data_IF_432524855708
#
_entry.id   IF_432524855708
#
_cell.length_a   1.000
_cell.length_b   1.000
_cell.length_c   1.000
_cell.angle_alpha   90.00
_cell.angle_beta   90.00
_cell.angle_gamma   90.00
#
_symmetry.space_group_name_H-M   'P 1'
#
loop_
_entity.id
_entity.type
_entity.pdbx_description
1 polymer ?
#
# COMPACT_ATOMS: atom_id res chain seq x y z
N UNK A 1 18.83 22.37 -17.00
CA UNK A 1 18.20 21.47 -16.08
C UNK A 1 18.77 21.44 -14.64
N UNK A 2 18.04 21.86 -13.65
CA UNK A 2 17.90 21.75 -12.62
C UNK A 2 17.10 22.95 -12.03
N UNK A 3 15.75 23.15 -11.80
CA UNK A 3 14.63 23.32 -11.19
C UNK A 3 13.47 22.88 -11.27
N UNK A 4 13.55 21.45 -11.41
CA UNK A 4 11.85 21.14 -10.98
C UNK A 4 12.05 19.83 -10.28
N UNK A 5 13.35 19.61 -9.14
CA UNK A 5 13.26 18.22 -8.08
C UNK A 5 12.52 18.82 -6.67
N UNK A 6 12.77 20.30 -6.62
CA UNK A 6 12.59 20.79 -5.51
C UNK A 6 11.55 21.56 -4.75
N UNK A 7 10.32 21.24 -5.20
CA UNK A 7 8.83 21.58 -5.17
C UNK A 7 8.07 20.91 -4.58
N UNK A 8 8.16 19.28 -4.03
CA UNK A 8 7.32 18.51 -3.26
C UNK A 8 7.61 18.19 -1.73
N UNK A 9 8.81 19.41 -1.08
CA UNK A 9 8.81 18.81 0.00
C UNK A 9 8.22 19.75 1.38
N UNK A 10 7.76 20.37 0.89
CA UNK A 10 6.76 21.67 1.58
C UNK A 10 5.56 21.18 1.86
N UNK A 11 4.89 20.02 1.62
CA UNK A 11 3.57 20.14 2.02
C UNK A 11 3.31 18.98 3.15
N UNK A 12 3.93 18.42 3.88
CA UNK A 12 3.78 17.90 5.07
C UNK A 12 3.37 18.03 6.59
N UNK A 13 3.38 19.61 6.69
CA UNK A 13 3.11 19.76 8.14
C UNK A 13 2.39 21.13 8.36
N UNK A 14 1.12 20.57 8.43
CA UNK A 14 -0.02 20.87 8.96
C UNK A 14 -1.21 20.41 9.46
N UNK A 15 -0.86 19.70 10.32
CA UNK A 15 -2.52 19.26 11.60
C UNK A 15 -1.80 19.48 12.93
N UNK A 16 -2.11 20.62 14.02
CA UNK A 16 -2.23 20.77 15.04
C UNK A 16 -3.53 20.55 15.65
N UNK A 17 -4.07 19.17 16.31
CA UNK A 17 -5.11 19.11 16.83
C UNK A 17 -4.40 18.94 18.51
N UNK A 18 -5.03 19.91 19.28
CA UNK A 18 -4.96 19.54 20.48
C UNK A 18 -5.94 18.73 21.36
N UNK A 19 -5.29 18.25 22.69
CA UNK A 19 -6.24 17.62 23.45
C UNK A 19 -5.87 18.02 24.77
N UNK A 20 -6.96 18.99 25.08
CA UNK A 20 -7.10 19.65 26.79
C UNK A 20 -6.75 18.98 27.68
N UNK A 21 -6.17 19.35 28.59
CA UNK A 21 -5.99 19.17 29.96
C UNK A 21 -7.30 19.55 30.57
N UNK A 22 -8.07 18.15 31.57
CA UNK A 22 -8.66 18.00 32.91
C UNK A 22 -8.84 16.64 33.62
N UNK A 23 -8.16 16.77 34.49
CA UNK A 23 -8.88 16.57 36.02
C UNK A 23 -8.45 15.84 37.18
N UNK A 24 -8.33 16.99 38.25
CA UNK A 24 -8.87 17.02 39.59
C UNK A 24 -7.45 15.71 40.09
N UNK A 25 -6.82 16.03 41.28
CA UNK A 25 -6.59 16.53 42.42
C UNK A 25 -7.36 15.70 43.10
N UNK A 26 -6.86 14.47 43.99
CA UNK A 26 -7.36 13.80 45.34
C UNK A 26 -5.84 13.80 45.77
N UNK A 27 -5.77 14.91 47.16
CA UNK A 27 -4.84 14.40 48.29
C UNK A 27 -5.50 13.44 49.14
N UNK A 28 -4.88 12.73 49.57
CA UNK A 28 -4.87 11.69 50.77
C UNK A 28 -3.31 11.83 51.47
N UNK A 29 -3.38 12.25 52.13
CA UNK A 29 -2.32 11.99 53.49
C UNK A 29 -2.59 11.09 53.80
N UNK A 30 -1.00 9.99 53.83
CA UNK A 30 -0.92 8.81 54.98
C UNK A 30 1.02 8.77 55.22
N UNK A 31 0.99 9.67 56.11
CA UNK A 31 2.54 9.56 56.61
C UNK A 31 3.04 8.01 56.67
N UNK A 32 3.78 7.21 56.04
CA UNK A 32 4.41 6.48 56.63
C UNK A 32 5.87 6.80 56.21
N UNK A 33 7.01 6.71 57.54
CA UNK A 33 8.31 7.23 57.42
C UNK A 33 9.05 5.77 56.99
N UNK A 34 10.36 5.90 56.86
CA UNK A 34 11.22 5.18 56.58
C UNK A 34 11.47 3.99 55.49
N UNK A 35 12.52 5.03 54.41
CA UNK A 35 13.72 4.30 54.18
C UNK A 35 14.35 5.50 53.13
N UNK A 36 15.23 6.50 54.05
CA UNK A 36 15.60 7.53 52.82
C UNK A 36 16.71 6.39 52.89
N UNK A 37 16.96 5.49 51.95
CA UNK A 37 18.62 5.22 51.15
C UNK A 37 18.77 6.72 50.15
N UNK A 38 19.66 7.57 51.14
CA UNK A 38 20.53 8.89 50.94
C UNK A 38 20.53 8.20 49.05
N UNK A 39 20.02 8.48 48.09
CA UNK A 39 20.71 8.89 46.98
C UNK A 39 21.76 9.67 46.52
N UNK A 40 23.02 9.41 47.24
CA UNK A 40 23.88 9.76 46.78
C UNK A 40 23.72 10.87 45.50
N UNK A 41 24.40 11.88 44.80
CA UNK A 41 24.54 12.69 43.99
C UNK A 41 25.33 11.73 43.03
N UNK A 42 24.37 11.60 42.14
CA UNK A 42 25.39 10.69 40.47
C UNK A 42 26.66 11.67 40.22
N UNK A 43 27.70 11.12 40.08
CA UNK A 43 28.75 11.46 39.41
C UNK A 43 28.14 12.46 38.04
N UNK A 44 29.00 13.21 37.51
CA UNK A 44 28.69 14.03 36.45
C UNK A 44 29.17 12.72 35.33
N UNK A 45 30.09 12.26 35.54
CA UNK A 45 30.05 11.05 34.55
C UNK A 45 29.00 10.11 34.45
N UNK A 46 28.57 9.74 35.70
CA UNK A 46 27.36 8.72 35.70
C UNK A 46 26.31 9.24 34.99
N UNK A 47 25.52 10.57 35.52
CA UNK A 47 24.63 11.09 35.01
C UNK A 47 24.88 11.18 33.20
N UNK A 48 25.87 11.95 32.93
CA UNK A 48 26.27 11.68 31.03
C UNK A 48 26.16 10.11 30.49
N UNK A 49 26.91 9.13 31.36
CA UNK A 49 26.82 7.62 31.06
C UNK A 49 25.50 7.42 30.63
N UNK A 50 24.14 7.40 31.94
CA UNK A 50 22.40 7.22 31.82
C UNK A 50 22.33 8.09 30.55
N UNK A 51 22.34 9.48 30.43
CA UNK A 51 22.14 9.81 29.29
C UNK A 51 22.11 9.77 28.02
N UNK A 52 23.23 9.41 27.74
CA UNK A 52 23.74 8.92 26.19
C UNK A 52 23.29 7.01 25.98
N UNK A 53 23.06 6.47 27.28
CA UNK A 53 22.50 5.05 27.59
C UNK A 53 21.30 5.56 26.93
N UNK A 54 20.40 6.66 27.27
CA UNK A 54 19.24 6.76 27.12
C UNK A 54 18.78 7.48 25.82
N UNK A 55 19.45 7.86 25.13
CA UNK A 55 19.36 8.46 23.97
C UNK A 55 19.76 7.42 22.61
N UNK A 56 20.87 6.64 23.29
CA UNK A 56 21.54 5.46 22.17
C UNK A 56 19.71 4.72 22.30
N UNK A 57 18.92 4.40 23.11
CA UNK A 57 17.97 3.50 23.19
C UNK A 57 16.90 4.20 22.73
N UNK A 58 16.67 5.50 22.64
CA UNK A 58 15.82 6.69 21.80
C UNK A 58 16.29 6.35 20.08
N UNK A 59 17.05 6.50 19.89
CA UNK A 59 17.84 6.06 18.56
C UNK A 59 17.53 4.70 17.95
N UNK A 60 17.67 3.78 18.56
CA UNK A 60 17.84 2.52 18.28
C UNK A 60 16.33 2.66 17.67
N UNK A 61 15.53 2.76 19.08
CA UNK A 61 14.03 2.25 18.92
C UNK A 61 13.56 3.83 17.74
N UNK A 62 13.86 4.72 17.33
CA UNK A 62 13.79 5.87 16.41
C UNK A 62 14.14 5.41 14.46
N UNK A 63 15.34 4.74 14.94
CA UNK A 63 16.10 3.92 13.59
C UNK A 63 14.69 2.70 13.11
N UNK A 64 14.40 1.80 14.32
CA UNK A 64 13.34 0.91 14.03
C UNK A 64 12.28 1.21 13.57
N UNK A 65 11.77 2.31 14.17
CA UNK A 65 10.00 2.76 13.67
C UNK A 65 10.61 3.22 11.85
N UNK A 66 11.67 3.96 11.96
CA UNK A 66 12.16 4.53 10.12
C UNK A 66 11.83 2.93 9.36
N UNK A 67 12.88 1.80 9.98
CA UNK A 67 12.39 0.92 8.87
C UNK A 67 11.44 0.35 8.51
N UNK A 68 10.62 0.07 9.70
CA UNK A 68 9.32 -0.20 9.35
C UNK A 68 8.48 0.69 8.77
N UNK A 69 8.55 1.98 8.79
CA UNK A 69 7.73 2.61 7.92
C UNK A 69 8.21 2.88 6.24
N UNK A 70 9.59 2.49 6.08
CA UNK A 70 10.27 2.43 4.78
C UNK A 70 10.02 1.38 4.48
N UNK A 71 9.81 0.07 5.28
CA UNK A 71 9.56 -1.11 4.60
C UNK A 71 7.50 -1.01 4.66
N UNK A 72 6.85 -0.17 4.93
CA UNK A 72 4.94 0.38 5.12
C UNK A 72 5.13 0.46 3.65
N UNK A 73 5.69 1.79 3.72
CA UNK A 73 5.27 2.52 2.55
C UNK A 73 5.99 1.62 0.98
N UNK A 74 7.01 1.75 0.89
CA UNK A 74 7.57 0.39 -0.02
C UNK A 74 6.51 -0.39 -0.70
N UNK A 75 5.61 -1.37 0.02
CA UNK A 75 4.63 -2.37 0.23
C UNK A 75 3.62 -1.47 -0.47
N UNK A 76 3.03 -0.47 0.22
CA UNK A 76 1.58 0.62 0.14
C UNK A 76 1.80 0.59 -1.33
N UNK A 77 3.09 1.63 -1.75
CA UNK A 77 3.37 2.05 -3.32
C UNK A 77 3.68 1.05 -3.95
N UNK A 78 3.70 -0.30 -3.85
CA UNK A 78 3.33 -1.43 -4.31
C UNK A 78 2.44 -2.04 -5.07
N UNK A 79 1.09 -1.74 -3.86
CA UNK A 79 -0.03 -2.54 -3.92
C UNK A 79 -0.65 -1.13 -5.17
N UNK A 80 -0.35 -0.14 -4.50
CA UNK A 80 -1.00 0.82 -5.57
C UNK A 80 -0.63 0.66 -7.23
N UNK A 81 0.49 0.28 -6.97
CA UNK A 81 1.02 0.04 -8.69
C UNK A 81 0.17 -1.09 -9.18
N UNK A 82 -0.37 -2.14 -8.41
CA UNK A 82 -0.82 -3.05 -8.83
C UNK A 82 -2.15 -3.14 -9.19
N UNK A 83 -3.21 -2.16 -8.34
CA UNK A 83 -4.37 -2.15 -9.20
C UNK A 83 -4.48 -0.43 -9.94
N UNK A 84 -3.50 0.47 -10.08
CA UNK A 84 -3.50 1.34 -10.47
C UNK A 84 -4.04 1.31 -12.18
N UNK A 85 -3.74 0.16 -12.73
CA UNK A 85 -3.87 0.10 -14.19
C UNK A 85 -5.35 -0.88 -13.73
N UNK A 86 -6.38 -1.15 -13.01
CA UNK A 86 -7.44 -2.18 -12.69
C UNK A 86 -8.33 -1.37 -13.82
N UNK A 87 -8.51 0.07 -13.51
CA UNK A 87 -9.66 0.55 -14.12
C UNK A 87 -9.46 0.44 -15.50
N UNK A 88 -8.75 0.99 -16.03
CA UNK A 88 -8.22 0.88 -17.39
C UNK A 88 -8.19 -0.64 -18.16
N UNK A 89 -8.01 -1.53 -17.53
CA UNK A 89 -7.94 -2.98 -18.03
C UNK A 89 -9.99 -2.95 -18.07
N UNK A 90 -10.20 -2.86 -16.81
CA UNK A 90 -11.65 -3.17 -16.66
C UNK A 90 -12.26 -2.58 -18.35
N UNK A 91 -12.36 -1.60 -18.39
CA UNK A 91 -12.95 -0.32 -19.30
C UNK A 91 -12.41 -0.52 -20.28
N UNK A 92 -11.12 -1.89 -20.90
CA UNK A 92 -11.24 -2.76 -22.15
C UNK A 92 -11.94 -3.78 -22.27
N UNK A 93 -12.32 -4.07 -21.49
CA UNK A 93 -13.18 -5.38 -21.48
C UNK A 93 -13.76 -5.49 -22.85
N UNK A 94 -14.90 -4.36 -22.79
CA UNK A 94 -15.91 -4.41 -23.96
C UNK A 94 -15.48 -4.30 -25.56
N UNK A 95 -14.31 -3.93 -25.19
CA UNK A 95 -13.27 -4.00 -26.60
C UNK A 95 -12.86 -5.49 -27.17
N UNK A 96 -12.63 -6.62 -26.06
CA UNK A 96 -11.98 -7.49 -25.88
C UNK A 96 -13.81 -8.02 -26.70
N UNK A 97 -14.42 -8.29 -25.72
CA UNK A 97 -16.10 -8.65 -26.27
C UNK A 97 -16.18 -7.95 -28.04
N UNK A 98 -16.30 -6.81 -28.52
CA UNK A 98 -16.01 -6.79 -29.73
C UNK A 98 -15.56 -7.50 -30.85
N UNK A 99 -14.27 -7.62 -30.42
CA UNK A 99 -13.35 -8.20 -31.42
C UNK A 99 -14.15 -10.01 -31.62
N UNK A 100 -14.36 -10.51 -29.98
CA UNK A 100 -15.01 -12.04 -30.16
C UNK A 100 -16.55 -11.97 -30.93
N UNK A 101 -17.29 -10.69 -31.06
CA UNK A 101 -18.39 -10.87 -32.22
C UNK A 101 -18.21 -10.63 -32.92
N UNK A 102 -17.07 -9.89 -33.68
CA UNK A 102 -16.52 -9.58 -35.19
C UNK A 102 -15.94 -10.77 -35.39
N UNK A 103 -15.23 -11.65 -35.05
CA UNK A 103 -14.98 -13.04 -35.30
C UNK A 103 -16.26 -13.84 -35.17
N UNK A 104 -17.36 -14.06 -34.37
CA UNK A 104 -18.04 -14.83 -34.96
C UNK A 104 -19.09 -14.65 -36.28
N UNK A 105 -19.00 -12.96 -36.57
CA UNK A 105 -19.47 -13.04 -37.63
C UNK A 105 -19.01 -13.23 -38.95
N UNK A 106 -17.34 -12.76 -38.93
CA UNK A 106 -16.03 -13.62 -39.83
C UNK A 106 -16.20 -14.43 -39.97
N UNK A 107 -16.15 -15.47 -39.12
CA UNK A 107 -16.09 -17.17 -38.99
C UNK A 107 -16.57 -17.85 -39.83
N UNK A 108 -17.64 -17.21 -40.29
CA UNK A 108 -18.88 -17.64 -42.00
C UNK A 108 -17.31 -17.86 -43.29
N UNK A 109 -16.59 -17.00 -43.41
CA UNK A 109 -15.57 -17.12 -44.18
C UNK A 109 -14.28 -17.63 -43.39
N UNK A 110 -13.58 -18.03 -42.60
CA UNK A 110 -12.43 -18.29 -41.84
C UNK A 110 -11.01 -18.50 -42.76
N UNK A 111 -11.42 -18.57 -43.97
CA UNK A 111 -10.41 -18.45 -45.01
C UNK A 111 -9.92 -17.29 -45.71
N UNK A 112 -11.22 -15.77 -45.42
CA UNK A 112 -10.89 -14.51 -45.31
C UNK A 112 -9.43 -13.75 -44.85
N UNK A 113 -8.73 -13.44 -45.71
CA UNK A 113 -7.56 -12.10 -45.11
C UNK A 113 -7.96 -11.62 -43.93
N UNK A 114 -8.86 -10.81 -44.03
CA UNK A 114 -9.84 -9.98 -42.87
C UNK A 114 -10.10 -10.83 -41.78
N UNK A 115 -11.00 -12.34 -41.50
CA UNK A 115 -10.61 -13.23 -40.79
C UNK A 115 -9.32 -13.42 -40.05
N UNK A 116 -8.31 -13.48 -40.71
CA UNK A 116 -7.24 -13.93 -40.12
C UNK A 116 -6.38 -12.63 -39.48
N UNK A 117 -6.37 -11.21 -40.51
CA UNK A 117 -6.40 -10.12 -39.56
C UNK A 117 -6.46 -9.81 -38.53
N UNK A 118 -8.17 -9.79 -38.35
CA UNK A 118 -8.69 -8.94 -36.79
C UNK A 118 -8.43 -10.20 -35.80
N UNK A 119 -8.05 -11.49 -36.31
CA UNK A 119 -7.74 -12.56 -35.26
C UNK A 119 -6.32 -12.62 -34.35
N UNK A 120 -5.45 -12.34 -35.62
CA UNK A 120 -4.24 -12.18 -35.45
C UNK A 120 -4.02 -10.61 -34.10
N UNK A 121 -4.61 -9.64 -34.90
CA UNK A 121 -4.71 -8.29 -33.52
C UNK A 121 -5.30 -8.91 -32.19
N UNK A 122 -6.31 -9.49 -32.24
CA UNK A 122 -6.81 -10.03 -31.00
C UNK A 122 -6.12 -10.76 -30.43
N UNK A 123 -5.74 -11.78 -31.12
CA UNK A 123 -4.35 -12.68 -30.02
C UNK A 123 -3.56 -11.38 -29.44
N UNK A 124 -2.76 -10.97 -30.38
CA UNK A 124 -2.10 -9.81 -29.74
C UNK A 124 -2.46 -8.76 -28.75
N UNK A 125 -3.48 -8.85 -28.80
CA UNK A 125 -4.33 -7.73 -27.49
C UNK A 125 -4.35 -8.57 -26.56
N UNK A 126 -5.09 -9.36 -26.31
CA UNK A 126 -5.19 -10.32 -25.65
C UNK A 126 -3.93 -11.14 -24.90
N UNK A 127 -2.54 -11.19 -25.41
CA UNK A 127 -1.04 -11.20 -25.02
C UNK A 127 -0.99 -10.29 -23.89
N UNK A 128 -1.03 -9.06 -24.78
CA UNK A 128 -0.77 -7.87 -23.85
C UNK A 128 -1.24 -7.26 -22.71
N UNK A 129 -2.75 -7.89 -22.93
CA UNK A 129 -3.77 -7.86 -21.47
C UNK A 129 -3.12 -9.15 -20.40
N UNK A 130 -2.97 -10.38 -20.85
CA UNK A 130 -2.16 -11.29 -20.04
C UNK A 130 -0.85 -10.99 -19.18
N UNK A 131 -0.02 -10.14 -20.05
CA UNK A 131 1.68 -9.82 -19.81
C UNK A 131 1.34 -8.71 -18.71
N UNK A 132 0.09 -8.36 -18.37
CA UNK A 132 -0.33 -6.70 -17.56
C UNK A 132 -0.93 -7.83 -16.38
N UNK A 133 -1.14 -9.13 -16.70
CA UNK A 133 -2.27 -9.77 -15.21
C UNK A 133 -3.73 -9.90 -15.08
N UNK A 134 -3.99 -9.95 -16.69
CA UNK A 134 -5.21 -10.22 -16.44
C UNK A 134 -5.14 -11.60 -16.81
N UNK A 135 -6.10 -11.90 -16.32
CA UNK A 135 -6.28 -13.79 -16.03
C UNK A 135 -7.87 -14.24 -16.34
N UNK A 136 -7.98 -14.97 -17.39
CA UNK A 136 -9.60 -15.50 -17.97
C UNK A 136 -10.08 -16.19 -16.55
N UNK A 137 -11.27 -15.88 -16.36
CA UNK A 137 -12.18 -16.63 -15.44
C UNK A 137 -13.07 -17.95 -16.16
N UNK A 138 -12.11 -19.22 -16.60
CA UNK A 138 -13.07 -19.90 -17.26
C UNK A 138 -13.90 -20.55 -16.47
N UNK A 139 -15.62 -20.43 -16.93
CA UNK A 139 -16.56 -20.69 -16.29
C UNK A 139 -17.22 -21.92 -17.51
N UNK A 140 -17.38 -23.42 -16.80
CA UNK A 140 -18.27 -24.07 -17.48
C UNK A 140 -19.35 -24.83 -17.32
N UNK A 141 -20.37 -25.22 -18.05
CA UNK A 141 -21.57 -25.73 -17.69
C UNK A 141 -21.51 -26.87 -16.51
N UNK A 142 -21.99 -26.51 -15.62
CA UNK A 142 -22.07 -27.56 -14.26
C UNK A 142 -20.50 -27.41 -13.56
N UNK A 143 -19.91 -26.21 -13.32
CA UNK A 143 -19.16 -25.90 -12.35
C UNK A 143 -19.53 -25.39 -11.20
N UNK A 144 -19.38 -25.79 -10.07
CA UNK A 144 -20.27 -24.90 -8.78
C UNK A 144 -19.93 -23.72 -8.76
N UNK A 145 -20.92 -22.85 -8.89
CA UNK A 145 -21.32 -21.12 -8.36
C UNK A 145 -20.55 -20.57 -7.89
N UNK A 146 -19.75 -19.94 -7.57
CA UNK A 146 -18.99 -18.92 -6.80
C UNK A 146 -19.15 -17.99 -6.83
N UNK A 147 -20.24 -17.09 -5.95
CA UNK A 147 -20.53 -15.84 -5.97
C UNK A 147 -19.49 -14.71 -6.06
N UNK A 148 -18.20 -14.73 -5.83
CA UNK A 148 -17.35 -14.07 -5.76
C UNK A 148 -16.40 -13.40 -6.99
N UNK A 149 -16.59 -14.90 -7.40
CA UNK A 149 -16.15 -14.95 -9.23
C UNK A 149 -16.97 -15.15 -10.45
N UNK A 150 -18.02 -15.79 -10.08
CA UNK A 150 -19.21 -15.93 -11.38
C UNK A 150 -20.47 -14.92 -10.56
N UNK A 151 -20.91 -14.22 -11.82
CA UNK A 151 -21.83 -13.38 -11.98
C UNK A 151 -23.26 -14.14 -12.81
N UNK A 152 -24.78 -13.87 -12.12
CA UNK A 152 -25.80 -14.83 -12.61
C UNK A 152 -26.72 -14.48 -13.13
#
# INVERSE_FOLDING_TARGET
MSTSENQLEDQALNNQDTIENESTDQLQNSETEQDTEEATPLSEEEQLKISLATEQDKFLRLFAEFENYKKRTSKERMDLFKTANQEVIVAMLPVVDDFERALKELSKDESSDLFKGVSLIQNKFWGVLKNKGLEEVAVKAGDVFDSELHDA
#
